data_IF_676293256101
#
_entry.id   IF_676293256101
#
_cell.length_a   1.000
_cell.length_b   1.000
_cell.length_c   1.000
_cell.angle_alpha   90.00
_cell.angle_beta   90.00
_cell.angle_gamma   90.00
#
_symmetry.space_group_name_H-M   'P 1'
#
loop_
_entity.id
_entity.type
_entity.pdbx_description
1 polymer ?
#
# COMPACT_ATOMS: atom_id res chain seq x y z
N UNK A 1 13.79 10.83 -2.01
CA UNK A 1 13.34 10.43 -3.10
C UNK A 1 11.72 9.50 -2.91
N UNK A 2 11.05 9.11 -3.79
CA UNK A 2 9.99 8.97 -4.33
C UNK A 2 9.38 7.01 -3.57
N UNK A 3 10.96 6.34 -2.89
CA UNK A 3 10.67 5.62 -2.41
C UNK A 3 10.54 5.87 -1.01
N UNK A 4 11.21 7.08 -0.56
CA UNK A 4 11.20 7.00 1.25
C UNK A 4 12.69 6.68 1.89
N UNK A 5 12.90 6.57 3.22
CA UNK A 5 14.04 6.10 3.64
C UNK A 5 13.46 5.53 5.02
N UNK A 6 13.79 4.12 5.13
CA UNK A 6 13.31 3.12 6.24
C UNK A 6 14.20 3.08 7.57
N UNK A 7 14.35 3.47 8.58
CA UNK A 7 14.57 3.58 9.78
C UNK A 7 16.25 3.23 10.33
N UNK A 8 16.47 1.88 9.19
CA UNK A 8 17.55 1.90 9.35
C UNK A 8 18.97 2.28 7.97
N UNK A 9 18.28 2.77 7.64
CA UNK A 9 18.74 4.03 6.58
C UNK A 9 18.81 5.06 7.61
N UNK A 10 17.78 5.62 7.61
CA UNK A 10 17.72 6.85 8.94
C UNK A 10 19.20 7.04 9.94
N UNK A 11 19.13 5.56 10.60
CA UNK A 11 20.26 5.33 11.77
C UNK A 11 20.89 4.93 11.27
N UNK A 12 21.79 5.01 10.30
CA UNK A 12 23.40 5.64 9.21
C UNK A 12 23.38 6.53 8.64
N UNK A 13 22.63 7.29 8.13
CA UNK A 13 22.81 8.39 7.46
C UNK A 13 23.14 9.53 9.19
N UNK A 14 22.00 9.29 9.90
CA UNK A 14 22.52 10.06 11.12
C UNK A 14 23.58 9.50 12.79
N UNK A 15 24.37 8.28 11.66
CA UNK A 15 25.04 7.85 13.01
C UNK A 15 24.50 7.80 14.27
N UNK A 16 23.49 7.34 14.56
CA UNK A 16 22.88 7.00 15.98
C UNK A 16 22.19 5.65 15.52
N UNK A 17 21.44 4.79 16.73
CA UNK A 17 21.37 3.36 17.13
C UNK A 17 19.23 3.44 16.41
N UNK A 18 18.99 2.29 16.11
CA UNK A 18 17.68 2.51 15.79
C UNK A 18 16.60 3.23 16.36
N UNK A 19 16.82 2.68 17.56
CA UNK A 19 15.73 3.39 18.49
C UNK A 19 15.65 4.68 19.09
N UNK A 20 17.16 5.64 18.68
CA UNK A 20 17.37 7.10 18.86
C UNK A 20 16.60 7.64 17.35
N UNK A 21 17.14 6.98 15.90
CA UNK A 21 16.72 7.45 14.93
C UNK A 21 15.07 7.11 14.94
N UNK A 22 14.33 6.25 15.75
CA UNK A 22 12.84 6.31 15.35
C UNK A 22 12.28 7.69 16.15
N UNK A 23 12.87 7.70 17.95
CA UNK A 23 12.70 8.93 18.79
C UNK A 23 12.76 10.34 17.81
N UNK A 24 13.93 10.70 16.95
CA UNK A 24 14.11 11.70 16.39
C UNK A 24 13.44 12.00 14.92
N UNK A 25 13.20 11.01 14.28
CA UNK A 25 11.85 11.03 13.54
C UNK A 25 10.29 11.22 14.30
N UNK A 26 9.87 10.72 15.53
CA UNK A 26 8.90 11.00 15.99
C UNK A 26 8.54 12.55 16.31
N UNK A 27 9.82 12.95 17.24
CA UNK A 27 10.28 14.56 17.30
C UNK A 27 9.94 15.70 16.13
N UNK A 28 10.40 14.73 15.15
CA UNK A 28 10.60 15.53 13.63
C UNK A 28 9.28 15.62 12.76
N UNK A 29 8.21 14.33 12.82
CA UNK A 29 6.74 14.78 12.66
C UNK A 29 5.89 15.78 13.34
N UNK A 30 6.21 15.43 14.27
CA UNK A 30 5.25 16.35 15.37
C UNK A 30 5.67 17.90 15.57
N UNK A 31 7.19 18.22 15.30
CA UNK A 31 7.50 19.53 14.86
C UNK A 31 7.29 20.23 13.72
N UNK A 32 7.05 19.06 12.77
CA UNK A 32 6.53 19.17 11.14
C UNK A 32 4.99 19.98 11.11
N UNK A 33 4.34 18.65 11.27
CA UNK A 33 3.06 18.75 11.70
C UNK A 33 2.38 20.28 12.36
N UNK A 34 2.91 20.81 13.34
CA UNK A 34 2.46 22.35 13.78
C UNK A 34 3.26 23.68 13.37
N UNK A 35 3.87 23.49 11.95
CA UNK A 35 3.99 24.64 11.24
C UNK A 35 3.12 25.38 10.55
N UNK A 36 2.10 25.05 11.36
CA UNK A 36 1.14 26.34 10.51
C UNK A 36 0.75 26.65 9.20
N UNK A 37 1.89 25.60 7.84
CA UNK A 37 1.14 25.77 6.94
C UNK A 37 1.39 24.90 6.19
N UNK A 38 1.03 23.60 6.18
CA UNK A 38 1.43 22.31 5.81
C UNK A 38 0.96 21.67 4.40
N UNK A 39 1.47 22.03 3.49
CA UNK A 39 1.14 21.29 2.03
C UNK A 39 1.43 19.84 1.88
N UNK A 40 2.43 19.81 2.16
CA UNK A 40 3.02 18.52 2.44
C UNK A 40 3.01 17.99 3.57
N UNK A 41 2.94 16.99 4.34
CA UNK A 41 3.22 16.21 5.33
C UNK A 41 4.37 14.73 5.36
N UNK A 42 4.85 14.44 6.66
CA UNK A 42 5.77 13.01 6.54
C UNK A 42 4.62 12.20 6.73
N UNK A 43 4.50 11.25 6.12
CA UNK A 43 4.18 9.99 6.39
C UNK A 43 5.05 8.55 6.55
N UNK A 44 4.25 7.71 6.92
CA UNK A 44 5.35 6.60 6.73
C UNK A 44 3.92 5.15 6.33
N UNK A 45 4.55 4.89 4.96
CA UNK A 45 4.23 3.57 4.27
C UNK A 45 5.00 2.63 4.08
N UNK A 46 4.67 1.29 4.07
CA UNK A 46 5.62 0.31 4.00
C UNK A 46 6.85 0.24 5.10
N UNK A 47 6.64 0.88 6.42
CA UNK A 47 7.89 1.23 7.01
C UNK A 47 8.71 2.41 6.59
N UNK A 48 8.79 2.82 5.30
CA UNK A 48 9.40 4.11 4.61
C UNK A 48 8.43 5.55 4.99
N UNK A 49 9.52 6.19 5.69
CA UNK A 49 9.24 7.84 5.56
C UNK A 49 9.53 8.61 4.57
N UNK A 50 8.40 9.13 3.82
CA UNK A 50 8.49 10.05 2.76
C UNK A 50 7.78 11.73 3.32
N UNK A 51 7.80 12.30 2.58
CA UNK A 51 6.97 13.15 2.29
C UNK A 51 5.76 13.18 0.95
N UNK A 52 4.75 13.53 1.25
CA UNK A 52 3.46 13.54 0.55
C UNK A 52 2.61 14.63 1.07
N UNK A 53 1.69 14.76 0.00
CA UNK A 53 0.81 16.26 0.02
C UNK A 53 -0.12 16.14 1.13
N UNK A 54 -0.47 16.87 1.41
CA UNK A 54 -1.67 17.52 2.77
C UNK A 54 -3.17 17.07 2.25
N UNK A 55 -3.94 15.88 2.88
CA UNK A 55 -4.98 15.38 1.94
C UNK A 55 -6.14 16.81 2.40
N UNK A 56 -6.27 17.42 2.92
CA UNK A 56 -6.87 18.63 3.25
C UNK A 56 -7.02 19.50 1.95
N UNK A 57 -5.67 19.51 1.00
CA UNK A 57 -5.43 19.79 -0.19
C UNK A 57 -6.19 19.25 -1.03
N UNK A 58 -6.12 18.27 -1.12
CA UNK A 58 -6.58 16.95 -2.22
C UNK A 58 -7.53 17.14 -3.17
N UNK A 59 -8.89 18.17 -3.15
CA UNK A 59 -9.26 18.38 -3.91
C UNK A 59 -8.84 19.70 -4.92
N UNK A 60 -7.99 20.66 -4.41
CA UNK A 60 -6.96 21.28 -5.78
C UNK A 60 -5.96 20.67 -6.05
N UNK A 61 -5.26 19.60 -5.76
CA UNK A 61 -4.23 18.61 -6.32
C UNK A 61 -5.59 17.39 -7.33
N UNK A 62 -6.34 17.35 -7.46
CA UNK A 62 -7.52 16.50 -8.00
C UNK A 62 -7.15 17.66 -9.86
N UNK A 63 -7.40 18.50 -9.38
CA UNK A 63 -7.94 19.83 -10.42
C UNK A 63 -6.36 19.82 -11.44
N UNK A 64 -5.17 19.40 -10.70
CA UNK A 64 -4.09 19.55 -11.65
C UNK A 64 -3.66 18.22 -12.06
N UNK A 65 -3.76 17.65 -11.33
CA UNK A 65 -3.73 15.67 -12.57
C UNK A 65 -4.91 15.34 -13.06
N UNK A 66 -4.43 15.34 -13.92
CA UNK A 66 -5.46 14.85 -15.30
C UNK A 66 -5.44 13.22 -14.57
N UNK A 67 -7.00 13.13 -14.71
CA UNK A 67 -7.22 11.76 -14.48
C UNK A 67 -6.83 10.41 -15.49
N UNK A 68 -5.42 9.87 -15.25
CA UNK A 68 -4.77 9.00 -15.86
C UNK A 68 -4.81 7.83 -15.02
N UNK A 69 -4.92 7.59 -14.02
CA UNK A 69 -5.27 6.56 -12.72
C UNK A 69 -6.05 5.55 -13.23
N UNK A 70 -5.74 5.12 -14.56
CA UNK A 70 -7.04 3.98 -14.20
C UNK A 70 -8.10 2.81 -13.49
N UNK A 71 -8.78 3.31 -13.09
CA UNK A 71 -9.10 2.42 -11.86
C UNK A 71 -8.58 0.85 -11.97
N UNK A 72 -8.52 0.41 -10.78
CA UNK A 72 -8.75 -1.32 -11.30
C UNK A 72 -9.95 -1.74 -10.87
N UNK A 73 -10.07 -2.54 -11.93
CA UNK A 73 -11.80 -3.43 -12.00
C UNK A 73 -12.06 -4.05 -11.02
N UNK A 74 -13.05 -4.12 -10.47
CA UNK A 74 -13.98 -5.20 -9.26
C UNK A 74 -12.90 -6.31 -9.43
N UNK A 75 -12.71 -7.39 -10.22
CA UNK A 75 -12.12 -8.27 -10.52
C UNK A 75 -10.63 -8.24 -9.87
N UNK A 76 -10.29 -7.17 -10.56
CA UNK A 76 -8.55 -6.84 -10.05
C UNK A 76 -8.35 -6.33 -8.59
N UNK A 77 -9.81 -5.71 -8.07
CA UNK A 77 -9.46 -5.25 -6.65
C UNK A 77 -9.60 -6.71 -6.03
N UNK A 78 -10.41 -7.34 -6.34
CA UNK A 78 -10.97 -9.05 -5.60
C UNK A 78 -9.46 -9.92 -5.44
N UNK A 79 -9.05 -9.76 -6.27
CA UNK A 79 -7.60 -10.65 -6.84
C UNK A 79 -6.85 -10.02 -5.80
N UNK A 80 -6.27 -8.97 -5.98
CA UNK A 80 -5.45 -7.60 -5.40
C UNK A 80 -5.61 -8.40 -3.55
N UNK A 81 -6.95 -8.64 -3.47
CA UNK A 81 -7.55 -8.36 -1.69
C UNK A 81 -6.39 -9.91 -1.33
N UNK A 82 -7.25 -10.99 -2.30
CA UNK A 82 -7.06 -12.49 -1.93
C UNK A 82 -5.30 -12.04 -1.80
N UNK A 83 -4.43 -11.76 -2.55
CA UNK A 83 -3.31 -11.84 -2.29
C UNK A 83 -3.25 -11.36 -1.23
N UNK A 84 -3.21 -10.12 -0.69
CA UNK A 84 -2.72 -9.46 0.35
C UNK A 84 -2.97 -10.02 1.27
N UNK A 85 -4.54 -10.97 1.57
CA UNK A 85 -4.51 -11.68 3.26
C UNK A 85 -4.12 -13.06 2.89
N UNK A 86 -3.70 -13.64 1.79
CA UNK A 86 -3.13 -15.01 1.91
C UNK A 86 -1.69 -14.84 1.47
N UNK A 87 -0.77 -14.13 1.28
CA UNK A 87 0.65 -13.89 1.30
C UNK A 87 1.57 -14.62 1.91
N UNK A 88 2.29 -15.76 1.33
CA UNK A 88 2.38 -15.75 -0.34
C UNK A 88 1.85 -17.18 -0.51
N UNK A 89 1.06 -16.69 -1.51
CA UNK A 89 0.05 -17.52 -2.53
C UNK A 89 0.14 -17.62 -3.80
N UNK A 90 0.20 -18.97 -4.42
CA UNK A 90 0.31 -19.46 -6.00
C UNK A 90 -1.12 -18.94 -6.52
N UNK A 91 -1.09 -18.70 -7.95
CA UNK A 91 -2.25 -18.14 -8.77
C UNK A 91 -3.16 -19.51 -8.62
N UNK A 92 -3.02 -20.55 -8.66
CA UNK A 92 -4.14 -21.56 -8.59
C UNK A 92 -5.16 -21.43 -7.30
N UNK A 93 -4.31 -21.33 -6.29
CA UNK A 93 -5.22 -20.78 -4.64
C UNK A 93 -6.01 -19.58 -5.16
N UNK A 94 -5.67 -18.82 -5.77
CA UNK A 94 -5.90 -17.04 -5.70
C UNK A 94 -7.57 -17.52 -6.63
N UNK A 95 -7.14 -18.81 -7.48
CA UNK A 95 -8.39 -18.94 -8.58
C UNK A 95 -9.40 -20.06 -7.74
N UNK A 96 -8.88 -20.97 -6.69
CA UNK A 96 -9.77 -21.73 -6.06
C UNK A 96 -10.82 -20.63 -5.08
N UNK A 97 -9.98 -19.76 -5.08
CA UNK A 97 -11.13 -19.05 -3.78
C UNK A 97 -11.78 -17.85 -4.35
N UNK A 98 -11.37 -17.48 -5.72
CA UNK A 98 -12.34 -16.45 -6.34
C UNK A 98 -13.55 -17.67 -7.20
N UNK A 99 -13.21 -19.08 -7.54
CA UNK A 99 -13.91 -19.76 -8.54
C UNK A 99 -13.87 -19.79 -9.66
N UNK A 100 -13.09 -18.91 -10.17
CA UNK A 100 -12.70 -18.11 -11.66
C UNK A 100 -11.06 -18.03 -12.07
N UNK A 101 -10.81 -18.24 -13.10
CA UNK A 101 -9.86 -17.95 -13.35
C UNK A 101 -9.11 -16.41 -13.28
N UNK A 102 -7.63 -16.03 -13.02
CA UNK A 102 -7.39 -14.92 -12.63
C UNK A 102 -6.19 -14.38 -13.55
N UNK A 103 -6.13 -15.34 -14.17
CA UNK A 103 -4.66 -14.87 -15.11
C UNK A 103 -4.16 -13.54 -15.69
N UNK A 104 -5.74 -13.30 -16.07
CA UNK A 104 -5.37 -11.43 -16.85
C UNK A 104 -5.09 -10.73 -16.07
N UNK A 105 -5.70 -10.83 -14.57
CA UNK A 105 -5.78 -9.84 -13.34
C UNK A 105 -4.39 -9.79 -12.52
N UNK A 106 -3.49 -11.35 -12.73
CA UNK A 106 -1.89 -11.30 -11.58
C UNK A 106 -1.38 -10.74 -12.76
N UNK A 107 -1.76 -10.62 -14.13
CA UNK A 107 -0.64 -10.17 -15.61
C UNK A 107 -1.16 -8.38 -15.17
N UNK A 108 -1.82 -7.83 -15.04
CA UNK A 108 -2.24 -6.90 -14.62
C UNK A 108 -1.94 -6.16 -13.88
N UNK A 109 -1.93 -7.11 -12.53
CA UNK A 109 -1.57 -6.43 -10.75
C UNK A 109 0.52 -6.44 -11.15
N UNK A 110 0.76 -7.45 -11.29
CA UNK A 110 2.74 -7.31 -12.25
C UNK A 110 2.66 -6.15 -12.49
N UNK A 111 2.02 -5.66 -13.76
CA UNK A 111 2.27 -4.90 -14.22
C UNK A 111 2.24 -3.63 -13.89
N UNK A 112 0.99 -3.00 -13.07
CA UNK A 112 0.80 -1.83 -12.06
C UNK A 112 2.08 -1.75 -10.93
N UNK A 113 2.83 -3.07 -10.72
CA UNK A 113 3.79 -2.73 -9.77
C UNK A 113 2.67 -3.31 -7.98
N UNK A 114 2.00 -3.53 -8.23
CA UNK A 114 0.76 -3.69 -7.46
C UNK A 114 1.13 -5.29 -6.00
N UNK A 115 1.58 -6.36 -6.55
CA UNK A 115 2.17 -7.59 -6.24
C UNK A 115 3.19 -8.03 -7.23
N UNK A 116 4.19 -8.87 -6.45
CA UNK A 116 5.40 -9.18 -7.20
C UNK A 116 5.65 -10.74 -7.36
N UNK A 117 6.37 -11.55 -7.90
CA UNK A 117 6.69 -12.93 -7.34
C UNK A 117 7.81 -12.93 -6.17
N UNK A 118 7.80 -13.44 -4.94
CA UNK A 118 8.19 -13.68 -4.02
C UNK A 118 8.60 -15.04 -3.32
N UNK A 119 8.74 -16.04 -4.68
CA UNK A 119 9.23 -17.45 -4.37
C UNK A 119 8.54 -18.46 -5.53
N UNK A 120 8.74 -19.95 -4.81
CA UNK A 120 8.17 -20.33 -5.83
C UNK A 120 7.65 -21.76 -4.75
N UNK A 121 6.24 -22.38 -4.64
CA UNK A 121 5.85 -23.22 -3.97
C UNK A 121 6.86 -24.77 -4.13
N UNK A 122 7.22 -25.53 -3.43
CA UNK A 122 7.87 -27.05 -2.83
C UNK A 122 6.72 -27.91 -3.45
N UNK A 123 6.10 -28.13 -4.69
CA UNK A 123 5.11 -29.05 -4.69
C UNK A 123 5.51 -29.16 -6.68
N UNK A 124 4.75 -30.06 -7.22
CA UNK A 124 4.61 -30.57 -8.81
C UNK A 124 4.94 -29.38 -9.49
N UNK A 125 5.53 -28.73 -10.43
CA UNK A 125 5.44 -27.65 -11.32
C UNK A 125 6.00 -26.33 -10.72
N UNK A 126 6.35 -26.18 -9.70
CA UNK A 126 6.89 -25.23 -8.61
C UNK A 126 6.67 -23.99 -9.16
N UNK A 127 4.72 -24.00 -9.08
CA UNK A 127 3.99 -22.55 -8.97
C UNK A 127 4.45 -21.62 -8.43
N UNK A 128 4.53 -20.17 -9.11
CA UNK A 128 5.53 -18.81 -8.55
C UNK A 128 4.33 -18.53 -7.49
N UNK A 129 5.02 -18.20 -6.35
CA UNK A 129 4.03 -17.12 -4.94
C UNK A 129 4.09 -15.97 -5.31
N UNK A 130 3.04 -15.03 -5.06
CA UNK A 130 2.80 -13.90 -5.28
C UNK A 130 2.89 -13.50 -3.93
N UNK A 131 2.93 -12.20 -3.52
CA UNK A 131 2.87 -10.87 -2.46
C UNK A 131 2.81 -9.73 -3.16
N UNK A 132 2.59 -8.74 -2.03
CA UNK A 132 2.09 -7.47 -2.57
C UNK A 132 3.73 -6.80 -2.34
N UNK A 133 3.66 -5.36 -2.63
CA UNK A 133 4.80 -4.74 -3.16
C UNK A 133 4.47 -3.46 -1.74
N UNK A 134 5.72 -2.61 -1.73
CA UNK A 134 6.02 -0.89 -1.31
C UNK A 134 4.86 0.25 -1.80
N UNK A 135 4.36 -0.12 -3.21
CA UNK A 135 3.57 0.23 -4.11
C UNK A 135 2.15 0.34 -3.87
N UNK A 136 1.91 -1.36 -3.46
CA UNK A 136 0.89 -1.59 -2.86
C UNK A 136 0.28 -1.21 -1.30
N UNK A 137 1.44 -0.85 -0.43
CA UNK A 137 1.41 -0.13 0.65
C UNK A 137 1.40 1.29 0.53
N UNK A 138 1.87 2.07 -0.59
CA UNK A 138 1.63 3.50 -0.89
C UNK A 138 -0.15 3.60 -1.26
N UNK A 139 -0.31 2.78 -2.05
CA UNK A 139 -1.30 2.60 -2.90
C UNK A 139 -2.80 2.58 -1.92
N UNK A 140 -2.93 2.30 -1.00
CA UNK A 140 -4.06 2.18 0.30
C UNK A 140 -3.60 2.60 1.49
N UNK A 141 -2.09 3.57 1.47
CA UNK A 141 -1.72 4.39 2.53
C UNK A 141 -2.11 3.35 3.68
N UNK A 142 -1.19 2.09 3.79
CA UNK A 142 -0.99 1.18 4.89
C UNK A 142 0.80 1.56 5.02
N UNK A 143 0.53 1.76 6.62
CA UNK A 143 2.13 1.55 7.11
C UNK A 143 2.65 -0.18 7.46
N UNK A 144 1.83 -0.72 7.59
CA UNK A 144 1.90 -2.37 7.88
C UNK A 144 0.77 -3.42 7.45
N UNK A 145 0.97 -4.41 6.94
CA UNK A 145 -0.28 -4.96 6.66
C UNK A 145 -1.05 -5.23 7.76
N UNK A 146 -0.88 -5.30 8.76
CA UNK A 146 -1.22 -5.69 9.87
C UNK A 146 -2.76 -4.40 10.54
N UNK A 147 -2.52 -3.36 9.53
CA UNK A 147 -3.35 -2.23 9.02
C UNK A 147 -4.88 -2.63 7.96
N UNK A 148 -4.37 -3.66 7.61
CA UNK A 148 -5.81 -4.15 6.72
C UNK A 148 -7.12 -4.69 7.69
N UNK A 149 -8.34 -4.24 7.20
CA UNK A 149 -9.30 -4.68 7.40
C UNK A 149 -9.12 -6.51 7.89
N UNK A 150 -10.38 -6.63 9.15
CA UNK A 150 -10.49 -8.17 9.27
C UNK A 150 -11.17 -8.31 8.87
N UNK A 151 -11.39 -9.41 7.59
CA UNK A 151 -12.42 -9.79 6.60
C UNK A 151 -13.51 -10.15 7.04
N UNK A 152 -14.34 -9.69 8.39
CA UNK A 152 -15.50 -9.77 8.92
C UNK A 152 -16.24 -8.37 9.02
N UNK A 153 -15.66 -7.61 9.31
CA UNK A 153 -16.28 -5.98 8.83
C UNK A 153 -16.28 -5.67 7.70
N UNK A 154 -16.27 -5.84 6.56
CA UNK A 154 -16.69 -5.48 5.25
C UNK A 154 -18.28 -4.84 5.74
N UNK A 155 -19.09 -3.93 6.06
CA UNK A 155 -20.30 -4.26 5.93
C UNK A 155 -20.60 -3.50 4.14
N UNK A 156 -21.43 -4.35 3.68
CA UNK A 156 -21.71 -3.90 2.20
C UNK A 156 -22.10 -2.56 2.48
N UNK A 157 -21.05 -1.31 1.86
CA UNK A 157 -21.49 0.00 1.52
C UNK A 157 -21.68 -0.29 0.20
N UNK A 158 -23.13 0.41 -0.28
CA UNK A 158 -23.49 0.33 -1.43
C UNK A 158 -23.23 1.57 -2.12
N UNK A 159 -22.64 1.93 -3.19
CA UNK A 159 -21.67 2.44 -3.76
C UNK A 159 -19.79 2.35 -4.09
N UNK A 160 -19.81 2.36 -5.28
CA UNK A 160 -18.21 2.96 -5.85
C UNK A 160 -17.53 3.86 -5.29
N UNK A 161 -18.05 4.89 -5.23
CA UNK A 161 -17.71 6.11 -4.42
C UNK A 161 -17.29 6.11 -3.08
N UNK A 162 -17.06 4.96 -2.20
CA UNK A 162 -17.13 5.15 -0.88
C UNK A 162 -15.76 4.66 -0.26
N UNK A 163 -14.77 3.61 -0.75
CA UNK A 163 -14.15 3.51 0.04
C UNK A 163 -12.77 3.83 -0.30
N UNK A 164 -12.38 4.94 -0.78
CA UNK A 164 -11.59 6.20 -1.20
C UNK A 164 -11.88 7.16 0.50
N UNK A 165 -13.04 7.25 0.67
CA UNK A 165 -13.75 8.48 1.75
C UNK A 165 -13.56 8.08 3.34
N UNK A 166 -13.31 7.10 3.53
CA UNK A 166 -13.71 6.65 4.98
C UNK A 166 -12.42 6.79 6.05
N UNK A 167 -11.24 7.57 5.22
CA UNK A 167 -10.23 7.80 6.56
C UNK A 167 -9.92 9.01 6.74
N UNK A 168 -10.70 10.08 6.14
CA UNK A 168 -10.35 11.23 6.64
C UNK A 168 -11.57 12.08 7.26
N UNK A 169 -12.27 11.74 7.88
CA UNK A 169 -13.33 12.77 8.77
C UNK A 169 -12.67 12.51 10.62
#
# INVERSE_FOLDING_TARGET
GDEGLDIKEISVVLEVSKKKATELMDEFIEKYEHRGFNGIQVVNFGGKYKFATNPDYFPYYQKMVEQSKAKLSQAALETLAIVAYNQPITRSKVEDIRGVGCDAMIRKLLAKALIKEVGREESPGLPILYGVTDEFMDAFSLASLDELPELGDVVETESDEDIFKTKYQ
#
